data_IF_232607614050
#
_entry.id   IF_232607614050
#
_cell.length_a   1.000
_cell.length_b   1.000
_cell.length_c   1.000
_cell.angle_alpha   90.00
_cell.angle_beta   90.00
_cell.angle_gamma   90.00
#
_symmetry.space_group_name_H-M   'P 1'
#
loop_
_entity.id
_entity.type
_entity.pdbx_description
1 polymer ?
#
# COMPACT_ATOMS: atom_id res chain seq x y z
N UNK A 1 -33.57 1.27 1.97
CA UNK A 1 -32.09 1.56 2.99
C UNK A 1 -31.56 2.79 3.87
N UNK A 2 -31.87 2.17 4.95
CA UNK A 2 -31.89 3.45 5.79
C UNK A 2 -30.49 3.92 5.53
N UNK A 3 -30.37 5.13 6.67
CA UNK A 3 -29.25 6.25 6.34
C UNK A 3 -28.56 6.36 7.34
N UNK A 4 -28.52 5.36 8.55
CA UNK A 4 -27.86 4.79 9.88
C UNK A 4 -27.42 3.62 9.42
N UNK A 5 -27.57 2.82 8.52
CA UNK A 5 -27.24 1.51 7.70
C UNK A 5 -25.92 1.78 7.02
N UNK A 6 -26.36 2.52 5.85
CA UNK A 6 -25.25 3.37 5.36
C UNK A 6 -24.06 4.33 6.55
N UNK A 7 -24.19 4.34 6.89
CA UNK A 7 -23.22 5.32 7.39
C UNK A 7 -22.21 3.94 8.25
N UNK A 8 -23.24 2.85 9.24
CA UNK A 8 -22.44 1.92 10.34
C UNK A 8 -21.65 1.14 8.68
N UNK A 9 -22.26 1.20 7.44
CA UNK A 9 -21.41 0.12 6.73
C UNK A 9 -20.13 1.14 5.65
N UNK A 10 -20.29 2.51 5.99
CA UNK A 10 -19.45 3.04 5.25
C UNK A 10 -18.59 3.62 6.80
N UNK A 11 -18.51 3.65 7.41
CA UNK A 11 -17.99 3.15 8.60
C UNK A 11 -16.66 2.20 9.03
N UNK A 12 -17.14 0.90 8.76
CA UNK A 12 -16.52 -0.38 8.57
C UNK A 12 -15.80 -0.48 7.39
N UNK A 13 -16.53 -0.10 6.25
CA UNK A 13 -15.43 -0.34 5.31
C UNK A 13 -14.38 1.12 5.30
N UNK A 14 -14.81 2.31 5.80
CA UNK A 14 -13.42 3.25 5.64
C UNK A 14 -12.31 2.51 6.89
N UNK A 15 -13.14 2.23 7.43
CA UNK A 15 -12.03 1.87 8.93
C UNK A 15 -10.89 1.06 8.65
N UNK A 16 -11.69 0.00 7.44
CA UNK A 16 -10.77 -1.22 6.98
C UNK A 16 -9.37 -0.71 5.98
N UNK A 17 -10.25 0.35 5.27
CA UNK A 17 -9.50 0.96 4.07
C UNK A 17 -8.40 1.85 5.00
N UNK A 18 -8.62 2.48 6.36
CA UNK A 18 -7.25 2.90 6.67
C UNK A 18 -6.31 1.94 7.71
N UNK A 19 -6.91 0.92 7.78
CA UNK A 19 -6.03 0.14 9.02
C UNK A 19 -5.09 -0.40 7.90
N UNK A 20 -5.56 -0.96 6.59
CA UNK A 20 -4.45 -1.30 5.77
C UNK A 20 -3.48 -0.23 5.60
N UNK A 21 -3.72 1.23 5.14
CA UNK A 21 -2.78 2.22 4.95
C UNK A 21 -1.23 2.09 5.96
N UNK A 22 -2.24 2.31 7.68
CA UNK A 22 -1.39 2.16 8.66
C UNK A 22 -0.18 1.11 8.65
N UNK A 23 -1.02 -0.17 8.46
CA UNK A 23 -0.27 -1.79 8.18
C UNK A 23 1.23 -1.26 7.18
N UNK A 24 0.67 -0.74 6.03
CA UNK A 24 2.07 -0.68 4.94
C UNK A 24 2.48 0.59 5.35
N UNK A 25 1.94 1.26 6.12
CA UNK A 25 3.36 3.20 6.45
C UNK A 25 4.38 1.90 6.57
N UNK A 26 5.00 1.67 7.41
CA UNK A 26 6.10 0.88 8.10
C UNK A 26 7.50 0.07 6.81
N UNK A 27 6.69 -0.53 6.23
CA UNK A 27 7.50 -1.03 4.65
C UNK A 27 7.63 0.27 3.44
N UNK A 28 7.04 1.16 3.35
CA UNK A 28 6.59 1.70 2.74
C UNK A 28 7.36 3.00 2.68
N UNK A 29 7.42 3.71 4.05
CA UNK A 29 8.40 4.54 4.95
C UNK A 29 9.91 4.06 4.51
N UNK A 30 10.59 2.89 5.03
CA UNK A 30 11.80 2.38 4.90
C UNK A 30 11.91 2.48 3.63
N UNK A 31 11.16 1.72 2.28
CA UNK A 31 11.36 2.04 1.17
C UNK A 31 11.82 3.48 0.44
N UNK A 32 10.42 4.69 0.50
CA UNK A 32 10.85 5.73 0.21
C UNK A 32 11.95 6.43 1.07
N UNK A 33 12.52 6.63 2.22
CA UNK A 33 13.40 6.84 2.65
C UNK A 33 15.13 6.26 2.15
N UNK A 34 15.19 4.93 1.70
CA UNK A 34 16.70 4.59 1.13
C UNK A 34 16.27 5.21 -0.59
N UNK A 35 15.50 5.06 -1.29
CA UNK A 35 15.47 5.34 -2.68
C UNK A 35 15.56 7.62 -2.40
N UNK A 36 15.45 7.81 -1.88
CA UNK A 36 15.37 9.82 -1.70
C UNK A 36 16.89 10.38 -1.35
N UNK A 37 17.51 9.08 -1.02
CA UNK A 37 18.76 9.86 -0.15
C UNK A 37 19.28 10.97 -1.14
N UNK A 38 19.69 12.19 -0.81
CA UNK A 38 20.26 13.37 -1.40
C UNK A 38 18.53 14.45 -2.14
N UNK A 39 17.67 14.32 -1.43
CA UNK A 39 16.27 14.99 -1.93
C UNK A 39 16.26 16.08 -0.53
N UNK A 40 15.67 16.76 -1.05
CA UNK A 40 14.96 17.68 0.11
C UNK A 40 13.59 17.02 0.72
N UNK A 41 13.57 17.19 1.64
CA UNK A 41 12.13 16.52 2.60
C UNK A 41 10.90 17.01 1.47
N UNK A 42 10.86 18.49 1.17
CA UNK A 42 9.62 18.91 0.50
C UNK A 42 10.04 18.42 -1.22
N UNK A 43 10.75 17.96 -1.58
CA UNK A 43 10.61 17.25 -2.81
C UNK A 43 10.60 15.68 -2.60
N UNK A 44 11.03 15.08 -1.44
CA UNK A 44 10.23 13.99 -1.40
C UNK A 44 8.83 13.91 -1.26
N UNK A 45 8.15 14.60 -0.33
CA UNK A 45 6.84 14.57 0.30
C UNK A 45 5.96 15.24 -0.90
N UNK A 46 6.41 16.21 -1.83
CA UNK A 46 5.70 16.24 -3.04
C UNK A 46 5.67 15.50 -3.96
N UNK A 47 6.83 14.64 -4.49
CA UNK A 47 6.65 13.52 -5.46
C UNK A 47 6.03 12.80 -4.60
N UNK A 48 6.33 11.93 -4.08
CA UNK A 48 5.44 11.07 -3.82
C UNK A 48 3.82 10.82 -3.48
N UNK A 49 3.41 12.10 -3.33
CA UNK A 49 1.59 12.69 -2.88
C UNK A 49 1.66 12.98 -4.65
N UNK A 50 1.74 13.33 -5.24
CA UNK A 50 2.03 14.22 -7.00
C UNK A 50 1.73 12.75 -8.07
N UNK A 51 3.14 11.78 -7.95
CA UNK A 51 2.89 10.97 -8.26
C UNK A 51 1.88 9.70 -7.97
N UNK A 52 1.66 9.22 -6.45
CA UNK A 52 0.89 8.99 -6.26
C UNK A 52 -0.62 8.72 -6.83
N UNK A 53 -1.09 10.46 -6.57
CA UNK A 53 -1.92 10.63 -7.02
C UNK A 53 -2.30 10.03 -8.23
N UNK A 54 -1.53 10.83 -9.00
CA UNK A 54 -1.82 10.28 -10.43
C UNK A 54 -1.35 9.64 -11.07
N UNK A 55 -0.43 8.33 -10.48
CA UNK A 55 -1.29 6.90 -10.76
C UNK A 55 -2.60 6.39 -10.74
N UNK A 56 -2.89 6.02 -9.13
CA UNK A 56 -4.19 6.02 -8.72
C UNK A 56 -5.20 6.59 -9.60
N UNK A 57 -5.57 7.86 -9.70
CA UNK A 57 -6.57 8.32 -10.48
C UNK A 57 -6.36 7.55 -11.99
N UNK A 58 -5.36 7.72 -12.60
CA UNK A 58 -5.06 7.16 -13.96
C UNK A 58 -5.68 5.78 -14.29
N UNK A 59 -5.30 5.41 -13.25
CA UNK A 59 -6.51 3.90 -12.93
C UNK A 59 -7.33 3.58 -13.04
N UNK A 60 -7.80 4.41 -11.78
CA UNK A 60 -9.46 4.43 -11.60
C UNK A 60 -9.97 5.22 -12.96
N UNK A 61 -9.40 6.07 -13.46
CA UNK A 61 -10.50 6.56 -14.61
C UNK A 61 -10.12 5.74 -16.17
N UNK A 62 -9.07 4.97 -16.37
CA UNK A 62 -9.09 3.99 -17.32
C UNK A 62 -10.44 2.99 -16.63
N UNK A 63 -9.63 2.16 -15.93
CA UNK A 63 -10.55 1.38 -15.19
C UNK A 63 -11.98 0.82 -15.04
N UNK A 64 -12.04 1.89 -14.01
CA UNK A 64 -13.16 2.16 -13.42
C UNK A 64 -14.32 2.85 -14.45
N UNK A 65 -13.49 3.74 -15.35
CA UNK A 65 -14.68 4.46 -16.29
C UNK A 65 -14.82 3.65 -17.42
N UNK A 66 -13.96 2.14 -17.72
CA UNK A 66 -14.12 1.11 -18.69
C UNK A 66 -14.99 0.02 -18.34
N UNK A 67 -15.52 -0.32 -17.32
CA UNK A 67 -16.41 -1.34 -16.53
C UNK A 67 -17.11 -0.51 -16.36
N UNK A 68 -17.70 0.64 -15.97
CA UNK A 68 -18.67 1.24 -16.17
C UNK A 68 -19.12 2.23 -17.72
N UNK A 69 -18.40 2.24 -18.27
CA UNK A 69 -18.77 1.90 -19.90
C UNK A 69 -19.41 0.68 -20.22
N UNK A 70 -18.85 -0.45 -19.88
CA UNK A 70 -19.43 -1.77 -19.86
C UNK A 70 -20.67 -2.31 -19.55
N UNK A 71 -21.21 -1.83 -18.07
CA UNK A 71 -22.32 -1.74 -17.78
C UNK A 71 -23.45 -1.02 -18.71
N UNK A 72 -22.80 0.48 -18.73
CA UNK A 72 -24.13 1.14 -19.20
C UNK A 72 -24.30 0.28 -21.03
N UNK A 73 -23.34 0.22 -21.86
CA UNK A 73 -23.58 -0.20 -22.90
C UNK A 73 -24.52 -2.04 -23.17
N UNK A 74 -24.64 -2.36 -21.75
CA UNK A 74 -25.41 -4.15 -21.71
C UNK A 74 -24.44 -4.83 -22.36
N UNK A 75 -22.80 -4.28 -22.69
CA UNK A 75 -21.99 -5.76 -22.55
C UNK A 75 -21.63 -6.71 -21.85
N UNK A 76 -22.07 -6.20 -20.34
CA UNK A 76 -21.25 -7.05 -19.21
C UNK A 76 -22.16 -6.37 -18.04
N UNK A 77 -22.37 -7.60 -17.44
CA UNK A 77 -23.58 -6.87 -16.57
C UNK A 77 -22.60 -7.03 -15.21
N UNK A 78 -21.51 -6.17 -14.83
CA UNK A 78 -20.78 -5.59 -14.15
C UNK A 78 -21.61 -6.08 -12.89
N UNK A 79 -22.32 -5.15 -12.31
CA UNK A 79 -23.31 -5.33 -10.73
C UNK A 79 -23.18 -6.94 -10.53
N UNK A 80 -24.03 -7.63 -10.96
CA UNK A 80 -24.86 -8.76 -11.36
C UNK A 80 -23.01 -10.14 -10.78
N UNK A 81 -22.33 -9.71 -11.52
CA UNK A 81 -20.70 -10.35 -11.60
C UNK A 81 -19.84 -10.39 -10.35
N UNK A 82 -19.94 -8.52 -9.95
CA UNK A 82 -19.86 -8.20 -8.81
C UNK A 82 -20.27 -9.20 -7.52
N UNK A 83 -21.54 -9.10 -7.72
CA UNK A 83 -22.22 -9.52 -6.41
C UNK A 83 -22.46 -11.29 -6.37
N UNK A 84 -21.94 -12.02 -7.45
CA UNK A 84 -22.58 -13.39 -7.39
C UNK A 84 -20.32 -14.17 -7.54
N UNK A 85 -19.65 -13.64 -8.29
CA UNK A 85 -18.46 -13.95 -8.90
C UNK A 85 -17.27 -13.60 -8.27
N UNK A 86 -17.62 -12.27 -7.53
CA UNK A 86 -16.32 -11.46 -6.87
C UNK A 86 -15.70 -10.57 -7.81
N UNK A 87 -15.22 -9.51 -7.13
CA UNK A 87 -13.79 -8.75 -7.62
C UNK A 87 -13.15 -8.82 -8.64
N UNK A 88 -12.25 -10.43 -8.70
CA UNK A 88 -11.12 -10.70 -9.31
C UNK A 88 -11.88 -11.22 -10.10
N UNK A 89 -12.84 -11.87 -10.45
CA UNK A 89 -13.30 -12.65 -11.83
C UNK A 89 -14.10 -11.40 -12.87
N UNK A 90 -14.34 -10.68 -12.23
CA UNK A 90 -14.90 -9.38 -12.81
C UNK A 90 -13.94 -8.58 -13.72
N UNK A 91 -13.21 -8.10 -13.08
CA UNK A 91 -11.63 -7.53 -13.40
C UNK A 91 -11.05 -8.75 -14.60
N UNK A 92 -10.93 -10.04 -15.06
CA UNK A 92 -10.57 -10.79 -15.46
C UNK A 92 -11.63 -10.35 -16.71
N UNK A 93 -12.76 -10.25 -16.64
CA UNK A 93 -13.76 -10.65 -17.63
C UNK A 93 -13.63 -9.04 -18.37
N UNK A 94 -13.71 -7.94 -17.53
CA UNK A 94 -13.32 -6.21 -17.73
C UNK A 94 -12.32 -6.45 -18.52
N UNK A 95 -11.11 -6.97 -18.71
CA UNK A 95 -10.03 -7.26 -19.46
C UNK A 95 -10.05 -8.42 -20.75
N UNK A 96 -10.89 -9.32 -20.05
CA UNK A 96 -11.16 -10.18 -21.89
C UNK A 96 -11.97 -9.53 -22.69
N UNK A 97 -13.11 -8.44 -22.13
CA UNK A 97 -13.58 -8.05 -22.97
C UNK A 97 -12.92 -6.30 -24.52
N UNK A 98 -11.84 -6.31 -23.71
CA UNK A 98 -10.86 -5.77 -25.05
C UNK A 98 -10.14 -6.19 -26.15
N UNK A 99 -10.47 -5.96 -27.19
CA UNK A 99 -9.64 -6.14 -28.20
C UNK A 99 -8.86 -6.62 -28.10
N UNK A 100 -8.39 -7.98 -28.70
CA UNK A 100 -7.20 -8.92 -28.15
C UNK A 100 -7.43 -9.47 -26.54
N UNK A 101 -8.24 -9.63 -26.13
CA UNK A 101 -8.09 -10.05 -24.56
C UNK A 101 -7.40 -11.24 -23.82
N UNK A 102 -7.59 -12.49 -24.67
CA UNK A 102 -6.72 -12.98 -24.43
C UNK A 102 -5.46 -13.21 -24.22
N UNK A 103 -4.92 -11.99 -25.50
CA UNK A 103 -3.58 -11.80 -24.84
C UNK A 103 -3.09 -10.45 -23.80
N UNK A 104 -4.10 -9.64 -23.84
CA UNK A 104 -4.22 -8.55 -22.95
C UNK A 104 -4.16 -9.09 -21.27
N UNK A 105 -5.12 -10.20 -21.36
CA UNK A 105 -5.64 -10.55 -20.11
C UNK A 105 -4.10 -11.30 -20.11
N UNK A 106 -3.11 -12.13 -20.67
CA UNK A 106 -1.86 -13.18 -20.26
C UNK A 106 -0.84 -12.08 -19.93
N UNK A 107 -0.87 -11.23 -20.51
CA UNK A 107 -0.05 -10.04 -20.24
C UNK A 107 0.03 -9.24 -18.85
N UNK A 108 -1.53 -9.23 -18.50
CA UNK A 108 -1.74 -8.45 -17.05
C UNK A 108 -1.85 -9.67 -16.02
N UNK A 109 -1.81 -10.51 -16.36
CA UNK A 109 -1.30 -12.03 -15.08
C UNK A 109 -0.23 -11.76 -15.29
N UNK A 110 0.84 -12.20 -16.33
CA UNK A 110 2.31 -12.03 -16.06
C UNK A 110 3.15 -10.30 -15.45
N UNK A 111 2.09 -9.62 -15.77
CA UNK A 111 2.40 -8.31 -14.53
C UNK A 111 1.93 -7.90 -13.33
N UNK A 112 0.89 -8.76 -12.93
CA UNK A 112 0.27 -8.93 -11.47
C UNK A 112 1.36 -10.01 -11.15
N UNK A 113 1.73 -11.21 -12.08
CA UNK A 113 2.64 -12.08 -11.09
C UNK A 113 4.24 -11.33 -10.78
N UNK A 114 4.62 -10.11 -11.80
CA UNK A 114 6.11 -10.13 -11.27
C UNK A 114 5.71 -8.66 -10.08
N UNK A 115 4.51 -7.94 -10.06
CA UNK A 115 3.91 -6.54 -9.11
C UNK A 115 4.00 -7.67 -7.89
N UNK A 116 3.58 -9.03 -7.64
CA UNK A 116 3.58 -9.83 -6.47
C UNK A 116 4.69 -10.15 -6.11
N UNK A 117 5.26 -10.77 -6.80
CA UNK A 117 7.01 -11.23 -6.47
C UNK A 117 7.33 -9.90 -5.94
N UNK A 118 7.53 -8.81 -6.71
CA UNK A 118 8.38 -7.51 -6.17
C UNK A 118 7.94 -7.31 -5.31
N UNK A 119 7.11 -6.99 -4.55
CA UNK A 119 6.17 -6.85 -3.48
C UNK A 119 6.33 -7.67 -2.33
N UNK A 120 6.29 -8.76 -2.65
CA UNK A 120 7.02 -9.83 -1.35
C UNK A 120 8.22 -9.91 -1.49
N UNK A 121 9.24 -9.52 -1.62
CA UNK A 121 10.58 -9.55 -1.94
C UNK A 121 10.65 -8.54 -1.02
N UNK A 122 10.33 -7.39 -1.12
CA UNK A 122 10.41 -5.61 -0.48
C UNK A 122 9.93 -6.20 0.71
N UNK A 123 8.86 -6.96 1.06
CA UNK A 123 8.33 -6.78 2.51
C UNK A 123 9.24 -7.88 3.41
N UNK A 124 9.53 -9.19 2.52
CA UNK A 124 10.53 -10.13 3.45
C UNK A 124 11.72 -8.89 3.40
N UNK A 125 12.65 -7.95 2.84
CA UNK A 125 13.68 -7.43 2.52
C UNK A 125 13.29 -6.59 3.97
N UNK A 126 12.31 -5.80 4.10
CA UNK A 126 12.06 -5.25 5.44
C UNK A 126 11.93 -5.96 6.99
N UNK A 127 11.39 -6.78 6.94
CA UNK A 127 10.74 -7.74 7.95
C UNK A 127 12.76 -7.95 8.59
N UNK A 128 13.19 -8.70 7.65
CA UNK A 128 14.32 -9.37 7.62
C UNK A 128 15.55 -7.85 8.44
N UNK A 129 15.45 -6.84 7.75
CA UNK A 129 16.27 -5.62 8.55
C UNK A 129 15.65 -5.66 9.64
N UNK A 130 14.50 -5.80 9.77
CA UNK A 130 14.21 -5.08 11.10
C UNK A 130 14.52 -6.38 12.51
N UNK A 131 14.22 -7.80 12.13
CA UNK A 131 14.57 -8.93 13.04
C UNK A 131 16.04 -9.06 12.85
N UNK A 132 17.28 -8.21 12.28
CA UNK A 132 18.47 -8.91 12.07
C UNK A 132 19.08 -8.00 13.30
N UNK A 133 19.96 -8.32 14.27
CA UNK A 133 20.45 -7.81 15.31
C UNK A 133 21.87 -6.73 14.34
N UNK A 134 22.34 -5.95 15.05
CA UNK A 134 23.67 -5.37 14.38
C UNK A 134 23.70 -5.20 13.37
N UNK A 135 22.70 -4.40 12.63
CA UNK A 135 22.32 -4.16 11.42
C UNK A 135 23.26 -2.40 11.12
N UNK A 136 24.37 -2.10 10.47
CA UNK A 136 24.44 -0.87 10.22
C UNK A 136 23.75 -0.13 9.26
N UNK A 137 23.29 1.20 9.12
CA UNK A 137 22.45 1.48 8.63
C UNK A 137 22.45 1.51 6.34
N UNK A 138 24.05 0.82 6.26
CA UNK A 138 24.60 0.80 4.85
C UNK A 138 25.15 -1.02 4.62
N UNK A 139 24.29 -1.95 5.73
CA UNK A 139 24.64 -3.16 5.52
C UNK A 139 23.39 -3.91 5.12
N UNK A 140 23.32 -4.98 4.07
CA UNK A 140 22.02 -5.73 3.85
C UNK A 140 21.80 -7.01 4.83
N UNK A 141 20.67 -7.30 4.92
CA UNK A 141 20.51 -8.12 6.03
C UNK A 141 20.87 -10.00 5.09
N UNK A 142 21.69 -10.66 5.94
CA UNK A 142 21.82 -12.03 5.18
C UNK A 142 21.04 -12.49 4.81
N UNK A 143 21.16 -13.10 3.56
CA UNK A 143 20.58 -13.41 2.48
C UNK A 143 19.26 -14.56 2.84
N UNK A 144 20.08 -15.49 3.73
CA UNK A 144 19.09 -16.57 4.35
C UNK A 144 18.00 -16.04 5.44
N UNK A 145 18.21 -14.66 5.78
CA UNK A 145 17.10 -14.40 6.85
C UNK A 145 16.39 -13.58 5.56
N UNK A 146 16.46 -13.09 4.98
CA UNK A 146 15.30 -13.21 3.98
C UNK A 146 14.49 -14.05 3.24
N UNK A 147 15.13 -14.94 2.35
CA UNK A 147 14.69 -16.42 2.22
C UNK A 147 13.82 -17.35 3.73
N UNK A 148 13.76 -17.20 4.48
CA UNK A 148 13.16 -17.48 5.48
C UNK A 148 11.82 -16.53 5.96
N UNK A 149 11.89 -14.95 5.60
CA UNK A 149 10.72 -14.30 5.51
C UNK A 149 9.78 -14.53 4.32
N UNK A 150 10.76 -14.59 3.22
CA UNK A 150 9.87 -14.70 1.96
C UNK A 150 9.34 -16.05 1.92
N UNK A 151 9.74 -17.15 2.56
CA UNK A 151 9.08 -18.22 2.33
C UNK A 151 7.60 -18.37 3.50
N UNK A 152 7.80 -18.02 4.75
CA UNK A 152 7.25 -17.79 5.89
C UNK A 152 5.49 -16.70 5.10
N UNK A 153 6.12 -15.52 4.61
CA UNK A 153 4.64 -15.09 3.77
C UNK A 153 4.65 -15.25 2.59
N UNK A 154 4.89 -16.69 1.88
CA UNK A 154 4.26 -17.27 0.68
C UNK A 154 3.40 -18.16 2.01
N UNK A 155 3.84 -18.94 2.73
CA UNK A 155 2.47 -19.84 3.35
C UNK A 155 1.61 -19.53 4.13
N UNK A 156 2.34 -18.12 5.10
CA UNK A 156 0.62 -17.42 5.25
C UNK A 156 -0.37 -16.98 3.83
N UNK A 157 0.52 -16.35 2.57
CA UNK A 157 -0.48 -16.20 1.54
C UNK A 157 -0.98 -17.39 1.37
N UNK A 158 -0.35 -18.54 1.20
CA UNK A 158 -0.89 -20.08 0.86
C UNK A 158 -2.17 -20.01 1.69
N UNK A 159 -2.35 -20.14 3.25
CA UNK A 159 -3.21 -20.42 3.98
C UNK A 159 -4.13 -19.98 3.87
N UNK A 160 -4.24 -18.06 3.65
CA UNK A 160 -5.04 -17.00 3.62
C UNK A 160 -5.95 -17.19 2.42
N UNK A 161 -5.16 -17.92 0.97
CA UNK A 161 -6.13 -18.10 -0.26
C UNK A 161 -7.01 -19.54 0.26
N UNK A 162 -6.79 -20.48 1.10
CA UNK A 162 -7.74 -21.91 1.06
C UNK A 162 -9.01 -21.44 2.27
N UNK A 163 -9.04 -19.95 2.93
CA UNK A 163 -10.03 -19.32 3.48
C UNK A 163 -11.12 -18.93 2.79
N UNK A 164 -10.48 -18.45 1.51
CA UNK A 164 -11.63 -18.25 0.57
C UNK A 164 -12.53 -16.91 0.89
N UNK A 165 -12.11 -15.98 1.74
CA UNK A 165 -12.77 -15.24 2.15
C UNK A 165 -12.63 -13.61 2.13
N UNK A 166 -12.85 -12.90 1.40
CA UNK A 166 -12.33 -11.57 1.12
C UNK A 166 -12.32 -10.94 2.76
N UNK A 167 -13.64 -11.60 3.39
CA UNK A 167 -13.84 -10.72 4.93
C UNK A 167 -12.80 -11.10 6.04
N UNK A 168 -12.59 -12.39 5.84
CA UNK A 168 -11.07 -12.63 6.63
C UNK A 168 -10.39 -12.10 6.42
N UNK A 169 -9.15 -11.87 5.41
CA UNK A 169 -8.12 -11.23 5.08
C UNK A 169 -8.23 -9.51 5.64
N UNK A 170 -9.30 -8.81 5.11
CA UNK A 170 -10.02 -7.60 5.73
C UNK A 170 -9.68 -7.62 7.16
N UNK A 171 -10.45 -8.47 7.81
CA UNK A 171 -10.20 -8.56 8.99
C UNK A 171 -9.38 -8.71 9.49
N UNK A 172 -8.35 -9.66 9.74
CA UNK A 172 -6.66 -9.89 10.08
C UNK A 172 -6.33 -8.51 8.96
N UNK A 173 -6.47 -8.06 8.63
CA UNK A 173 -5.26 -6.51 8.04
C UNK A 173 -5.67 -5.70 9.37
N UNK A 174 -6.96 -5.44 9.78
CA UNK A 174 -7.69 -4.21 10.45
C UNK A 174 -7.27 -4.97 12.02
N UNK A 175 -6.75 -6.09 12.44
CA UNK A 175 -6.43 -6.74 13.56
C UNK A 175 -4.71 -6.29 13.64
N UNK A 176 -4.36 -6.49 12.58
CA UNK A 176 -2.40 -6.25 12.26
C UNK A 176 -2.41 -4.58 12.53
N UNK A 177 -3.22 -3.89 12.14
CA UNK A 177 -3.26 -2.23 11.62
C UNK A 177 -3.19 -1.52 13.51
N UNK A 178 -3.97 -2.35 14.24
CA UNK A 178 -4.28 -1.85 15.62
C UNK A 178 -3.31 -1.39 16.50
N UNK A 179 -1.88 -2.37 16.57
CA UNK A 179 -1.00 -2.25 16.91
C UNK A 179 0.19 -1.28 16.70
N UNK A 180 -0.18 -0.87 15.49
CA UNK A 180 0.75 -0.02 14.59
C UNK A 180 0.28 1.56 14.82
N UNK A 181 -1.17 1.97 15.38
CA UNK A 181 -1.50 2.85 15.45
C UNK A 181 -0.43 3.66 16.26
N UNK A 182 0.05 3.16 17.16
CA UNK A 182 0.99 3.73 18.71
C UNK A 182 2.51 3.90 18.39
N UNK A 183 3.19 3.30 17.51
CA UNK A 183 4.09 3.10 16.48
C UNK A 183 4.37 4.39 15.92
N UNK A 184 3.30 4.59 15.11
CA UNK A 184 3.15 5.45 13.84
C UNK A 184 3.27 6.90 14.39
N UNK A 185 2.82 7.14 15.89
CA UNK A 185 2.33 8.75 16.73
C UNK A 185 3.61 8.58 17.24
N UNK A 186 4.58 7.49 18.09
CA UNK A 186 5.79 7.66 18.23
C UNK A 186 7.11 7.69 17.16
N UNK A 187 7.13 7.16 16.09
CA UNK A 187 7.74 8.03 14.89
C UNK A 187 7.10 9.25 14.53
N UNK A 188 6.06 9.82 14.57
CA UNK A 188 6.24 11.05 14.21
C UNK A 188 6.35 12.37 15.37
N UNK A 189 6.23 11.83 16.60
CA UNK A 189 7.00 12.40 17.85
C UNK A 189 8.72 12.85 17.74
N UNK A 190 9.15 11.46 17.19
CA UNK A 190 10.55 11.08 17.06
C UNK A 190 11.42 11.88 15.49
N UNK A 191 10.55 11.68 14.13
CA UNK A 191 10.76 12.44 13.44
C UNK A 191 11.06 14.11 13.67
N UNK A 192 9.49 14.49 14.42
CA UNK A 192 9.66 15.94 14.73
C UNK A 192 10.84 16.23 15.55
N UNK A 193 11.16 15.49 16.81
CA UNK A 193 12.84 16.19 17.95
C UNK A 193 13.32 15.53 17.02
N UNK A 194 13.92 15.12 15.95
CA UNK A 194 15.18 14.90 15.34
C UNK A 194 15.34 16.03 14.28
N UNK A 195 14.01 16.76 13.48
CA UNK A 195 13.90 17.78 12.71
C UNK A 195 14.78 18.93 13.39
N UNK A 196 13.71 19.25 14.73
CA UNK A 196 14.03 20.63 15.79
C UNK A 196 15.10 20.42 16.35
N UNK A 197 16.14 19.05 16.52
CA UNK A 197 17.22 18.88 16.87
C UNK A 197 18.32 19.65 15.47
N UNK A 198 18.07 18.78 14.38
CA UNK A 198 19.08 19.15 13.24
C UNK A 198 18.77 20.40 12.50
N UNK A 199 17.48 21.15 12.42
CA UNK A 199 17.38 22.83 11.94
C UNK A 199 17.25 23.31 13.47
N UNK A 200 17.83 23.33 14.55
CA UNK A 200 17.71 24.13 15.68
C UNK A 200 18.94 25.55 15.13
N UNK A 201 19.70 25.07 14.48
CA UNK A 201 21.25 26.33 14.19
C UNK A 201 19.99 27.76 13.58
N UNK A 202 18.79 26.85 12.42
CA UNK A 202 18.27 28.03 11.97
C UNK A 202 17.52 29.16 12.67
N UNK A 203 17.21 28.54 13.89
CA UNK A 203 16.09 28.54 14.78
C UNK A 203 16.97 29.91 15.71
N UNK A 204 18.27 29.92 15.91
CA UNK A 204 19.25 30.85 16.60
C UNK A 204 19.57 31.70 15.52
N UNK A 205 19.77 31.83 14.11
CA UNK A 205 19.57 32.84 13.75
C UNK A 205 18.41 33.77 13.33
N UNK A 206 17.22 33.16 13.25
CA UNK A 206 15.90 34.14 13.24
C UNK A 206 16.17 35.34 14.84
N UNK A 207 16.24 34.51 16.09
CA UNK A 207 16.68 35.14 17.23
C UNK A 207 17.80 36.12 17.05
N UNK A 208 18.64 36.39 16.80
CA UNK A 208 19.89 37.14 16.23
C UNK A 208 19.52 37.85 15.27
N UNK A 209 19.01 37.56 14.51
CA UNK A 209 18.11 38.83 13.11
C UNK A 209 17.23 39.78 13.68
N UNK A 210 16.44 39.17 14.71
CA UNK A 210 15.40 39.79 15.58
C UNK A 210 15.74 40.73 16.88
N UNK A 211 16.94 40.36 17.41
CA UNK A 211 17.60 41.14 18.40
C UNK A 211 18.67 42.72 17.59
N UNK A 212 18.89 43.01 16.29
CA UNK A 212 19.53 44.15 15.45
C UNK A 212 18.22 44.68 15.19
#
# INVERSE_FOLDING_TARGET
>A
MDRSIREVIFLRHGRILLGWWFAYTGMVGLFFGRISRGRTIRQLVLGVITWGCIGTWLFLAVMGGYSLFLEKTGALAVTEILNSQGMSFLNALVIKSLPFGKITLAIFTVLSIIFYATTIDSSAYVISSICAKDLENTQEPRRWNRITWAVLLALITAGLLQADSLQTTLSMTVVSSLPMIPILILLCISIRKWLEEDFAHLNLNKEIVKTK
#
